data_IF_499077094541
#
_entry.id   IF_499077094541
#
_cell.length_a   1.000
_cell.length_b   1.000
_cell.length_c   1.000
_cell.angle_alpha   90.00
_cell.angle_beta   90.00
_cell.angle_gamma   90.00
#
_symmetry.space_group_name_H-M   'P 1'
#
loop_
_entity.id
_entity.type
_entity.pdbx_description
1 polymer ?
#
# COMPACT_ATOMS: atom_id res chain seq x y z
N UNK A 1 59.06 6.03 -11.87
CA UNK A 1 57.43 6.47 -11.94
C UNK A 1 56.63 5.27 -11.21
N UNK A 2 55.68 5.65 -10.11
CA UNK A 2 55.39 4.83 -9.49
C UNK A 2 53.82 5.01 -9.25
N UNK A 3 53.46 3.98 -10.13
CA UNK A 3 51.87 3.82 -10.38
C UNK A 3 51.23 3.28 -8.54
N UNK A 4 49.92 4.35 -8.26
CA UNK A 4 49.69 4.16 -7.48
C UNK A 4 47.94 2.98 -7.16
N UNK A 5 47.88 1.82 -6.86
CA UNK A 5 46.55 1.51 -6.64
C UNK A 5 45.69 2.53 -6.31
N UNK A 6 44.72 2.14 -7.11
CA UNK A 6 43.14 2.66 -6.71
C UNK A 6 42.11 1.99 -6.24
N UNK A 7 41.93 2.05 -4.38
CA UNK A 7 41.35 1.43 -3.73
C UNK A 7 39.90 2.16 -4.07
N UNK A 8 39.30 1.08 -4.25
CA UNK A 8 37.87 1.15 -4.83
C UNK A 8 36.70 0.71 -3.24
N UNK A 9 36.84 1.21 -2.60
CA UNK A 9 35.96 1.33 -0.84
C UNK A 9 34.74 0.77 -1.52
N UNK A 10 34.23 -0.71 -1.33
CA UNK A 10 33.38 -1.06 -1.47
C UNK A 10 32.48 -0.39 0.63
N UNK A 11 31.50 0.50 -0.02
CA UNK A 11 30.73 0.84 0.93
C UNK A 11 29.40 -0.17 1.83
N UNK A 12 30.32 -0.51 2.90
CA UNK A 12 29.82 -1.41 3.56
C UNK A 12 28.35 -1.08 4.40
N UNK A 13 26.94 -1.45 3.79
CA UNK A 13 26.11 -1.30 4.05
C UNK A 13 25.83 -1.72 5.69
N UNK A 14 25.52 -0.48 6.88
CA UNK A 14 25.62 -0.65 7.95
C UNK A 14 24.43 -1.32 8.51
N UNK A 15 24.94 -2.56 8.76
CA UNK A 15 23.69 -3.43 9.81
C UNK A 15 22.86 -2.33 11.32
N UNK A 16 21.85 -2.60 11.01
CA UNK A 16 21.00 -1.44 11.87
C UNK A 16 21.37 -2.33 13.74
N UNK A 17 21.79 -1.61 14.15
CA UNK A 17 22.16 -1.20 15.76
C UNK A 17 21.35 -2.32 16.29
N UNK A 18 21.80 -3.61 16.98
CA UNK A 18 20.93 -4.23 17.49
C UNK A 18 19.19 -4.39 18.56
N UNK A 19 18.66 -3.07 18.48
CA UNK A 19 17.44 -3.02 19.04
C UNK A 19 16.58 -2.38 18.15
N UNK A 20 16.54 -1.88 16.96
CA UNK A 20 16.26 -1.74 16.05
C UNK A 20 15.51 -3.46 14.93
N UNK A 21 16.64 -4.12 15.15
CA UNK A 21 16.76 -5.31 14.49
C UNK A 21 15.75 -6.00 14.74
N UNK A 22 15.27 -6.19 15.78
CA UNK A 22 14.15 -6.74 16.34
C UNK A 22 12.83 -6.74 16.09
N UNK A 23 12.31 -5.12 15.41
CA UNK A 23 11.76 -4.55 15.04
C UNK A 23 11.08 -4.21 13.20
N UNK A 24 12.13 -4.90 12.65
CA UNK A 24 12.29 -5.10 11.46
C UNK A 24 12.08 -6.57 11.12
N UNK A 25 11.28 -6.67 9.72
CA UNK A 25 10.69 -7.92 8.95
C UNK A 25 12.09 -8.94 8.24
N UNK A 26 12.25 -9.97 8.71
CA UNK A 26 13.36 -10.28 7.92
C UNK A 26 13.62 -9.88 6.55
N UNK A 27 15.51 -9.82 6.13
CA UNK A 27 16.23 -9.13 4.74
C UNK A 27 15.70 -7.71 4.50
N UNK A 28 15.02 -6.76 5.30
CA UNK A 28 14.64 -5.29 5.60
C UNK A 28 15.73 -4.57 6.21
N UNK A 29 16.08 -3.31 5.56
CA UNK A 29 16.54 -2.45 6.48
C UNK A 29 16.00 -1.16 6.83
N UNK A 30 16.28 -0.63 7.45
CA UNK A 30 15.15 0.79 7.41
C UNK A 30 16.20 1.67 6.78
N UNK A 31 14.76 2.88 6.42
CA UNK A 31 15.68 4.68 5.28
C UNK A 31 14.74 5.42 5.88
N UNK A 32 15.42 6.45 5.66
CA UNK A 32 14.69 7.64 6.30
C UNK A 32 13.66 8.40 4.81
N UNK A 33 14.00 7.71 4.16
CA UNK A 33 13.15 8.45 2.90
C UNK A 33 12.14 7.35 2.95
N UNK A 34 11.18 8.34 1.92
CA UNK A 34 10.35 7.63 1.02
C UNK A 34 10.71 7.16 -0.42
N UNK A 35 11.07 6.00 -0.67
CA UNK A 35 11.45 5.92 -2.22
C UNK A 35 10.18 6.01 -3.27
N UNK A 36 9.80 6.24 -4.11
CA UNK A 36 8.95 6.55 -5.30
C UNK A 36 9.17 5.44 -6.02
N UNK A 37 8.39 4.16 -5.44
CA UNK A 37 8.28 3.30 -6.78
C UNK A 37 6.63 3.14 -7.41
N UNK A 38 6.84 3.12 -9.10
CA UNK A 38 6.15 2.81 -9.74
C UNK A 38 5.75 1.86 -10.96
N UNK A 39 5.11 1.25 -11.37
CA UNK A 39 4.76 0.35 -12.44
C UNK A 39 4.46 1.01 -13.98
N UNK A 40 4.08 2.72 -13.73
CA UNK A 40 3.84 3.26 -14.97
C UNK A 40 3.72 4.83 -14.39
N UNK A 41 3.37 5.79 -15.36
CA UNK A 41 3.30 7.52 -14.91
C UNK A 41 2.30 7.69 -13.72
N UNK A 42 2.70 8.81 -13.28
CA UNK A 42 2.13 9.22 -12.04
C UNK A 42 0.70 9.79 -12.25
N UNK A 43 -0.72 9.15 -12.27
CA UNK A 43 -1.89 9.83 -12.62
C UNK A 43 -2.17 11.41 -12.02
N UNK A 44 -2.35 12.44 -12.81
CA UNK A 44 -2.69 13.62 -12.28
C UNK A 44 -4.56 13.20 -11.85
N UNK A 45 -5.36 13.09 -10.88
CA UNK A 45 -6.75 12.97 -11.20
C UNK A 45 -7.09 14.48 -10.41
N UNK A 46 -7.93 15.04 -10.79
CA UNK A 46 -8.24 16.29 -10.32
C UNK A 46 -9.53 15.96 -9.28
N UNK A 47 -9.25 16.33 -8.41
CA UNK A 47 -9.98 16.26 -6.72
C UNK A 47 -11.63 16.21 -7.29
N UNK A 48 -12.23 17.39 -8.36
CA UNK A 48 -13.16 17.13 -8.68
C UNK A 48 -13.93 15.73 -9.60
N UNK A 49 -12.79 14.78 -10.09
CA UNK A 49 -13.24 13.89 -10.94
C UNK A 49 -13.19 12.29 -10.29
N UNK A 50 -12.37 12.51 -8.86
CA UNK A 50 -12.04 11.63 -7.96
C UNK A 50 -12.96 11.11 -7.53
N UNK A 51 -13.62 9.63 -7.60
CA UNK A 51 -14.55 8.92 -7.01
C UNK A 51 -13.89 7.87 -6.33
N UNK A 52 -14.18 6.92 -4.82
CA UNK A 52 -14.24 5.82 -4.82
C UNK A 52 -15.63 5.15 -4.70
N UNK A 53 -14.98 3.92 -5.37
CA UNK A 53 -16.60 3.08 -5.20
C UNK A 53 -16.58 1.72 -4.27
N UNK A 54 -17.39 0.41 -4.13
CA UNK A 54 -17.45 -0.69 -3.85
C UNK A 54 -18.46 -1.12 -4.94
N UNK A 55 -18.03 -2.08 -5.22
CA UNK A 55 -18.60 -2.95 -6.41
C UNK A 55 -18.77 -4.41 -5.97
N UNK A 56 -19.48 -4.89 -6.74
CA UNK A 56 -19.36 -6.48 -7.23
C UNK A 56 -20.39 -6.84 -8.03
N UNK A 57 -19.17 -8.13 -8.78
CA UNK A 57 -20.07 -8.56 -10.58
C UNK A 57 -19.63 -7.31 -11.53
N UNK A 58 -19.18 -6.30 -11.19
CA UNK A 58 -18.94 -5.06 -11.76
C UNK A 58 -20.51 -4.03 -12.01
N UNK A 59 -20.93 -3.95 -10.92
CA UNK A 59 -21.91 -3.40 -10.56
C UNK A 59 -21.52 -2.66 -9.23
N UNK A 60 -21.95 -0.95 -9.20
CA UNK A 60 -21.44 -0.31 -8.16
C UNK A 60 -22.39 -0.38 -6.71
N UNK A 61 -22.28 -0.73 -5.93
CA UNK A 61 -23.06 -0.74 -4.81
C UNK A 61 -23.29 0.28 -4.25
N UNK A 62 -21.82 1.05 -3.44
CA UNK A 62 -22.27 1.94 -3.61
C UNK A 62 -20.82 3.08 -3.80
N UNK A 63 -20.65 4.51 -4.05
CA UNK A 63 -19.81 5.72 -4.56
C UNK A 63 -20.15 6.61 -3.69
N UNK A 64 -18.46 7.22 -3.47
CA UNK A 64 -18.36 8.50 -2.86
C UNK A 64 -17.14 9.63 -3.95
N UNK A 65 -18.17 10.81 -3.92
CA UNK A 65 -17.38 11.87 -4.40
C UNK A 65 -15.93 12.25 -3.25
N UNK A 66 -14.91 13.40 -4.27
CA UNK A 66 -13.75 13.77 -3.36
C UNK A 66 -14.82 14.09 -1.76
N UNK A 67 -15.45 15.38 -1.57
CA UNK A 67 -16.25 15.95 -0.54
C UNK A 67 -16.87 14.73 0.06
N UNK A 68 -17.97 13.82 0.02
CA UNK A 68 -18.14 12.77 0.32
C UNK A 68 -17.31 11.56 1.40
N UNK A 69 -16.37 11.84 0.78
CA UNK A 69 -15.06 10.88 1.36
C UNK A 69 -14.40 11.87 2.42
N UNK A 70 -14.25 12.76 2.04
CA UNK A 70 -13.67 13.87 3.71
C UNK A 70 -14.67 13.86 4.59
N UNK A 71 -15.83 13.96 4.40
CA UNK A 71 -17.41 13.68 5.46
C UNK A 71 -17.22 12.61 6.08
N UNK A 72 -16.46 11.64 5.76
CA UNK A 72 -16.51 10.51 6.56
C UNK A 72 -15.51 9.96 8.23
N UNK A 73 -15.79 9.38 9.14
CA UNK A 73 -14.67 9.82 9.97
C UNK A 73 -13.01 9.34 9.72
N UNK A 74 -12.13 9.63 9.64
CA UNK A 74 -11.23 10.07 9.54
C UNK A 74 -10.21 9.96 10.70
N UNK A 75 -9.50 8.61 11.14
CA UNK A 75 -8.26 8.87 11.58
C UNK A 75 -6.71 9.32 11.54
N UNK A 76 -5.81 9.23 12.79
CA UNK A 76 -4.76 9.23 12.45
C UNK A 76 -3.91 8.53 12.84
N UNK A 77 -3.08 7.68 12.11
CA UNK A 77 -2.48 6.27 12.39
C UNK A 77 -0.82 6.60 12.47
N UNK A 78 -0.18 5.99 13.31
CA UNK A 78 1.53 5.62 13.47
C UNK A 78 1.50 4.52 13.37
N UNK A 79 2.37 3.80 11.62
CA UNK A 79 2.55 2.41 11.27
C UNK A 79 4.13 2.37 10.45
N UNK A 80 4.41 1.28 10.55
CA UNK A 80 5.69 0.98 9.91
C UNK A 80 5.15 0.37 8.42
N UNK A 81 6.03 0.59 7.50
CA UNK A 81 5.58 0.22 5.96
C UNK A 81 7.10 -0.73 5.54
N UNK A 82 6.81 -1.22 4.84
CA UNK A 82 7.53 -2.73 4.57
C UNK A 82 7.77 -3.13 2.79
N UNK A 83 8.53 -2.53 2.10
CA UNK A 83 8.54 -2.68 0.91
C UNK A 83 9.27 -4.12 0.49
N UNK A 84 8.86 -4.67 -0.76
CA UNK A 84 9.23 -6.01 -1.01
C UNK A 84 10.78 -5.79 -1.57
N UNK A 85 11.38 -4.68 -2.29
CA UNK A 85 12.75 -4.08 -2.28
C UNK A 85 13.75 -4.05 -1.36
N UNK A 86 13.04 -4.33 0.16
CA UNK A 86 13.98 -4.56 1.26
C UNK A 86 13.96 -3.09 2.54
N UNK A 87 13.68 -2.30 1.61
CA UNK A 87 13.52 -1.15 2.69
C UNK A 87 12.32 -1.09 3.80
N UNK A 88 12.11 -0.20 5.04
CA UNK A 88 11.09 -0.44 5.60
C UNK A 88 11.11 1.17 6.39
N UNK A 89 10.21 1.70 6.37
CA UNK A 89 10.30 2.91 7.16
C UNK A 89 9.52 3.08 8.21
N UNK A 90 9.94 3.09 9.54
CA UNK A 90 9.58 2.87 10.32
C UNK A 90 8.42 4.52 11.36
N UNK A 91 8.04 4.20 11.92
CA UNK A 91 7.06 5.10 12.43
C UNK A 91 6.12 6.42 11.49
N UNK A 92 5.60 5.77 10.65
CA UNK A 92 4.92 6.30 9.29
C UNK A 92 3.82 7.27 9.99
N UNK A 93 3.09 8.75 9.84
CA UNK A 93 2.32 9.15 10.05
C UNK A 93 1.18 9.36 9.42
N UNK A 94 -0.22 8.53 9.08
CA UNK A 94 -0.87 8.72 8.09
C UNK A 94 -2.10 9.24 8.46
N UNK A 95 -3.00 10.00 7.48
CA UNK A 95 -4.48 10.45 8.30
C UNK A 95 -5.33 9.69 7.08
N UNK A 96 -6.47 8.64 7.23
CA UNK A 96 -7.51 8.13 6.20
C UNK A 96 -8.44 7.96 7.01
N UNK A 97 -9.49 7.34 6.05
CA UNK A 97 -10.69 7.38 6.16
C UNK A 97 -10.57 5.38 6.83
N UNK A 98 -10.92 4.07 7.69
CA UNK A 98 -10.83 3.24 7.46
C UNK A 98 -11.65 2.70 6.73
N UNK A 99 -11.01 1.69 6.23
CA UNK A 99 -11.66 0.46 5.07
C UNK A 99 -13.34 -0.21 5.53
N UNK A 100 -12.76 -0.72 7.12
CA UNK A 100 -14.33 -1.24 7.28
C UNK A 100 -15.43 -0.34 7.39
N UNK A 101 -15.34 1.46 7.56
CA UNK A 101 -16.55 2.19 7.71
C UNK A 101 -16.80 1.96 6.56
N UNK A 102 -16.09 1.92 5.43
CA UNK A 102 -16.72 1.65 3.53
C UNK A 102 -17.51 0.95 3.51
N UNK A 103 -17.28 -0.30 3.76
CA UNK A 103 -17.59 -1.75 3.90
C UNK A 103 -18.70 -1.56 4.40
N UNK A 104 -18.75 -1.15 5.93
CA UNK A 104 -19.97 -1.95 6.61
C UNK A 104 -21.05 -0.89 6.06
N UNK A 105 -20.90 -0.35 4.65
CA UNK A 105 -22.81 0.79 3.99
C UNK A 105 -22.75 -0.22 2.52
N UNK A 106 -22.36 -1.25 2.98
CA UNK A 106 -22.74 -2.46 1.94
C UNK A 106 -23.11 -3.87 2.43
N UNK A 107 -24.12 -4.70 2.09
CA UNK A 107 -24.31 -5.86 2.54
C UNK A 107 -23.61 -6.62 1.34
N UNK A 108 -22.60 -7.64 1.81
CA UNK A 108 -22.05 -8.32 1.36
C UNK A 108 -21.39 -9.62 2.13
N UNK A 109 -20.78 -10.47 1.76
CA UNK A 109 -20.57 -11.93 1.85
C UNK A 109 -19.16 -12.53 1.27
N UNK A 110 -19.13 -11.91 0.36
CA UNK A 110 -17.50 -11.64 0.14
C UNK A 110 -16.09 -11.89 0.68
N UNK A 111 -15.60 -13.19 0.70
CA UNK A 111 -14.26 -13.50 0.93
C UNK A 111 -12.90 -12.50 0.80
N UNK A 112 -12.57 -11.79 -0.24
CA UNK A 112 -11.67 -10.82 -1.29
C UNK A 112 -12.50 -9.83 -1.76
N UNK A 113 -11.36 -8.81 -1.87
CA UNK A 113 -11.64 -8.00 -2.92
C UNK A 113 -10.29 -7.86 -3.39
N UNK A 114 -10.39 -6.84 -4.74
CA UNK A 114 -9.46 -6.47 -5.73
C UNK A 114 -9.81 -4.96 -5.53
N UNK A 115 -8.44 -4.36 -4.89
CA UNK A 115 -8.47 -2.96 -5.29
C UNK A 115 -8.13 -2.33 -6.72
N UNK A 116 -8.46 -1.56 -7.23
CA UNK A 116 -8.63 -0.77 -8.29
C UNK A 116 -7.95 0.73 -8.19
N UNK A 117 -6.89 0.71 -9.14
CA UNK A 117 -6.33 2.15 -9.25
C UNK A 117 -6.63 2.79 -10.50
N UNK A 118 -6.47 4.13 -10.40
CA UNK A 118 -5.47 5.32 -11.83
C UNK A 118 -5.03 4.21 -12.13
N UNK A 119 -4.74 4.62 -13.84
CA UNK A 119 -3.53 3.57 -14.69
C UNK A 119 -3.50 1.94 -14.32
N UNK A 120 -4.54 1.60 -13.89
CA UNK A 120 -5.14 0.09 -13.77
C UNK A 120 -4.44 -0.96 -13.43
N UNK A 121 -3.34 -0.52 -12.30
CA UNK A 121 -2.95 -1.27 -11.12
C UNK A 121 -3.85 -1.78 -10.47
N UNK A 122 -4.15 -3.04 -10.07
CA UNK A 122 -4.83 -3.74 -9.07
C UNK A 122 -4.07 -4.56 -8.08
N UNK A 123 -4.47 -4.75 -7.18
CA UNK A 123 -4.24 -6.11 -6.10
C UNK A 123 -5.14 -6.54 -5.08
N UNK A 124 -5.09 -7.97 -5.06
CA UNK A 124 -6.30 -8.06 -3.95
C UNK A 124 -5.93 -9.00 -2.64
N UNK A 125 -6.75 -8.52 -1.74
CA UNK A 125 -6.73 -9.12 -0.37
C UNK A 125 -7.89 -10.03 0.54
N UNK A 126 -7.41 -10.49 1.30
CA UNK A 126 -8.77 -10.85 2.32
C UNK A 126 -9.84 -10.08 2.77
N UNK A 127 -10.59 -9.73 2.47
CA UNK A 127 -11.26 -8.96 3.25
C UNK A 127 -11.01 -8.69 4.37
N UNK A 128 -10.78 -10.08 5.20
CA UNK A 128 -10.52 -9.61 6.72
C UNK A 128 -9.65 -8.49 6.97
N UNK A 129 -8.69 -8.48 6.00
CA UNK A 129 -7.23 -7.95 5.79
C UNK A 129 -7.62 -5.98 6.05
N UNK A 130 -8.69 -6.01 5.42
CA UNK A 130 -9.14 -4.57 4.77
C UNK A 130 -10.75 -4.21 6.19
N UNK A 131 -11.37 -5.33 6.35
CA UNK A 131 -12.56 -5.02 7.65
C UNK A 131 -12.19 -5.01 8.76
N UNK A 132 -10.99 -5.88 9.44
CA UNK A 132 -10.57 -6.32 10.77
C UNK A 132 -9.33 -5.64 11.11
N UNK A 133 -8.41 -5.99 10.38
CA UNK A 133 -6.78 -6.29 10.11
C UNK A 133 -6.42 -5.20 9.97
N UNK A 134 -7.24 -3.27 9.98
CA UNK A 134 -6.69 -2.36 9.84
C UNK A 134 -5.61 -2.13 8.25
N UNK A 135 -6.75 -1.44 7.61
CA UNK A 135 -6.48 -0.96 6.45
C UNK A 135 -7.29 0.73 6.31
N UNK A 136 -6.51 1.42 5.55
CA UNK A 136 -7.24 3.33 5.52
C UNK A 136 -6.92 3.49 4.08
N UNK A 137 -8.05 4.18 3.53
CA UNK A 137 -7.72 4.89 2.51
C UNK A 137 -7.06 6.28 3.10
N UNK A 138 -5.85 6.48 2.76
CA UNK A 138 -5.38 7.29 3.19
C UNK A 138 -5.03 8.34 2.40
N UNK A 139 -5.08 9.82 2.65
CA UNK A 139 -5.27 10.89 1.71
C UNK A 139 -4.01 12.57 2.14
N UNK A 140 -3.49 11.80 3.61
CA UNK A 140 -2.49 12.48 4.19
C UNK A 140 -1.42 11.92 4.76
N UNK A 141 -0.08 12.24 4.77
CA UNK A 141 0.96 11.83 5.02
C UNK A 141 1.69 12.89 5.95
N UNK A 142 2.28 12.70 7.25
CA UNK A 142 3.00 12.89 7.72
C UNK A 142 2.61 14.69 7.75
N UNK A 143 1.06 14.86 7.80
CA UNK A 143 -0.13 16.35 8.32
C UNK A 143 -0.07 17.10 7.04
N UNK A 144 0.53 16.30 5.64
CA UNK A 144 -0.11 17.03 4.83
C UNK A 144 -0.58 16.30 3.30
N UNK A 145 -1.38 16.94 2.27
CA UNK A 145 -1.85 16.34 1.50
C UNK A 145 -0.83 15.53 0.75
N UNK A 146 -1.39 13.51 0.75
CA UNK A 146 -0.64 13.04 -0.15
C UNK A 146 -0.12 13.01 -1.58
N UNK A 147 0.89 13.66 -1.87
CA UNK A 147 1.86 13.43 -3.13
C UNK A 147 1.48 12.61 -3.75
N UNK A 148 1.23 13.16 -5.10
CA UNK A 148 0.83 12.30 -6.53
C UNK A 148 1.42 10.82 -6.44
N UNK A 149 3.32 11.07 -6.79
CA UNK A 149 3.80 10.06 -6.71
C UNK A 149 3.75 8.86 -5.30
N UNK A 150 3.32 9.74 -4.56
CA UNK A 150 2.89 8.77 -3.26
C UNK A 150 1.60 8.07 -3.53
N UNK A 151 0.72 8.61 -4.02
CA UNK A 151 -0.77 7.78 -4.29
C UNK A 151 -1.76 8.79 -4.30
N UNK A 152 -1.33 10.31 -3.78
CA UNK A 152 -2.25 10.94 -3.99
C UNK A 152 -3.44 10.94 -5.29
N UNK A 153 -4.67 11.31 -5.13
CA UNK A 153 -5.12 12.34 -4.12
C UNK A 153 -5.66 11.05 -2.34
N UNK A 154 -5.41 10.22 -2.96
CA UNK A 154 -5.98 8.57 -2.26
C UNK A 154 -4.95 7.41 -2.24
N UNK A 155 -4.23 6.62 -1.51
CA UNK A 155 -4.08 5.22 -1.58
C UNK A 155 -4.75 4.28 -0.40
N UNK A 156 -4.88 3.36 -1.07
CA UNK A 156 -4.60 1.79 -0.11
C UNK A 156 -3.60 2.03 1.23
N UNK A 157 -4.09 1.88 2.03
CA UNK A 157 -2.26 1.63 3.24
C UNK A 157 -3.25 0.30 3.82
N UNK A 158 -1.99 -0.44 3.84
CA UNK A 158 -2.50 -2.18 4.50
C UNK A 158 -0.78 -2.14 4.99
N UNK A 159 -1.02 -1.62 6.40
CA UNK A 159 0.46 -1.82 6.61
C UNK A 159 1.43 -3.13 6.81
N UNK A 160 0.60 -3.99 7.73
CA UNK A 160 0.75 -5.34 7.90
C UNK A 160 1.24 -6.45 6.81
N UNK A 161 0.98 -6.18 5.62
CA UNK A 161 1.78 -6.26 4.05
C UNK A 161 2.43 -6.10 3.08
N UNK A 162 3.44 -6.61 2.40
CA UNK A 162 4.24 -5.75 1.82
C UNK A 162 3.76 -4.55 0.88
N UNK A 163 4.21 -3.27 0.69
CA UNK A 163 3.68 -2.43 0.17
C UNK A 163 3.12 -2.11 -1.04
N UNK A 164 2.89 -3.27 -1.68
CA UNK A 164 2.44 -3.05 -2.89
C UNK A 164 0.98 -3.55 -2.90
N UNK A 165 0.53 -4.16 -1.58
CA UNK A 165 -0.70 -4.37 -1.33
C UNK A 165 -1.56 -3.20 -1.08
N UNK A 166 -0.79 -2.08 -0.70
CA UNK A 166 -1.17 -0.59 -0.55
C UNK A 166 -1.43 0.13 -1.67
N UNK A 167 -2.45 -0.24 -2.52
CA UNK A 167 -2.37 0.36 -4.06
C UNK A 167 -2.35 1.77 -4.18
N UNK A 168 -1.59 2.56 -4.71
CA UNK A 168 -1.76 4.24 -4.74
C UNK A 168 -2.89 4.31 -5.97
N UNK A 169 -3.04 5.42 -5.94
CA UNK A 169 -4.27 6.00 -6.56
C UNK A 169 -5.70 5.58 -6.72
N UNK A 170 -6.16 4.64 -5.68
CA UNK A 170 -6.93 3.88 -5.53
C UNK A 170 -8.16 4.97 -5.82
N UNK A 171 -9.23 3.85 -6.31
CA UNK A 171 -10.65 4.23 -6.90
C UNK A 171 -11.70 3.81 -6.54
N UNK A 172 -11.65 2.22 -6.26
CA UNK A 172 -12.43 1.39 -5.39
C UNK A 172 -11.73 0.15 -5.38
N UNK A 173 -12.61 -0.46 -4.33
CA UNK A 173 -12.97 -2.14 -4.27
C UNK A 173 -13.69 -2.98 -4.61
N UNK A 174 -13.60 -4.51 -5.78
CA UNK A 174 -14.25 -4.99 -6.56
C UNK A 174 -14.23 -5.92 -5.42
N UNK A 175 -15.89 -6.01 -4.68
CA UNK A 175 -16.07 -7.35 -3.80
C UNK A 175 -15.82 -8.86 -4.60
N UNK A 176 -15.14 -9.78 -4.45
CA UNK A 176 -14.93 -10.93 -5.20
C UNK A 176 -15.61 -12.22 -4.33
N UNK A 177 -16.09 -12.95 -5.48
CA UNK A 177 -16.47 -14.49 -4.37
C UNK A 177 -15.43 -15.36 -4.68
N UNK A 178 -14.19 -15.26 -5.75
CA UNK A 178 -12.82 -15.83 -5.35
C UNK A 178 -11.82 -15.01 -5.35
N UNK A 179 -10.31 -15.62 -4.81
CA UNK A 179 -9.05 -14.79 -4.99
C UNK A 179 -9.06 -14.38 -6.35
N UNK A 180 -8.71 -13.32 -6.55
CA UNK A 180 -8.33 -13.29 -8.31
C UNK A 180 -7.02 -12.06 -8.33
N UNK A 181 -5.98 -12.71 -8.35
CA UNK A 181 -4.16 -12.05 -8.70
C UNK A 181 -4.60 -10.90 -9.20
N UNK A 182 -3.78 -9.81 -8.65
CA UNK A 182 -3.64 -8.31 -9.04
C UNK A 182 -2.73 -8.22 -9.63
N UNK A 183 -2.17 -6.63 -9.90
CA UNK A 183 -1.04 -6.65 -10.95
C UNK A 183 0.31 -7.18 -10.96
N UNK A 184 0.78 -6.90 -9.51
CA UNK A 184 2.15 -8.05 -9.16
C UNK A 184 2.48 -9.44 -9.03
N UNK A 185 1.07 -9.63 -8.26
CA UNK A 185 0.31 -10.59 -8.07
C UNK A 185 1.00 -11.74 -9.60
N UNK A 186 0.01 -11.41 -10.35
CA UNK A 186 0.50 -11.23 -11.88
C UNK A 186 1.57 -11.88 -12.47
N UNK A 187 2.82 -11.17 -12.34
CA UNK A 187 3.97 -10.88 -12.47
C UNK A 187 4.49 -11.83 -11.30
N UNK A 188 4.33 -12.59 -10.55
CA UNK A 188 5.26 -13.55 -9.93
C UNK A 188 5.51 -12.94 -8.77
N UNK A 189 4.94 -11.96 -8.17
CA UNK A 189 4.49 -11.68 -6.58
C UNK A 189 3.99 -12.68 -5.42
N UNK A 190 4.13 -12.98 -4.25
CA UNK A 190 3.27 -13.80 -3.68
C UNK A 190 1.92 -13.23 -3.69
N UNK A 191 0.98 -14.06 -3.53
CA UNK A 191 -0.31 -13.78 -3.44
C UNK A 191 -1.09 -13.07 -1.86
N UNK A 192 -0.33 -13.29 -1.47
CA UNK A 192 -0.57 -12.86 0.40
C UNK A 192 0.40 -11.79 0.50
N UNK A 193 1.67 -11.55 1.16
CA UNK A 193 2.84 -11.00 0.54
C UNK A 193 3.31 -9.98 2.43
N UNK A 194 3.24 -11.41 2.76
CA UNK A 194 3.25 -11.09 4.32
C UNK A 194 5.46 -10.91 4.64
N UNK A 195 5.62 -9.40 4.93
CA UNK A 195 6.65 -9.05 5.30
C UNK A 195 7.72 -9.84 6.11
N UNK A 196 6.82 -10.63 7.37
CA UNK A 196 7.65 -10.87 8.81
C UNK A 196 7.86 -12.76 8.36
N UNK A 197 6.91 -13.07 6.77
CA UNK A 197 7.10 -14.54 6.19
C UNK A 197 7.91 -14.17 5.10
N UNK A 198 8.39 -13.18 4.64
CA UNK A 198 9.40 -13.29 3.43
C UNK A 198 8.65 -13.30 2.05
N UNK A 199 7.05 -13.03 2.40
CA UNK A 199 6.50 -13.97 1.30
C UNK A 199 6.59 -12.62 0.08
N UNK A 200 7.82 -12.63 -0.64
CA UNK A 200 8.05 -11.45 -1.73
C UNK A 200 7.92 -11.77 -3.30
N UNK A 201 7.89 -13.38 -3.23
CA UNK A 201 7.97 -14.09 -4.86
C UNK A 201 6.77 -15.43 -4.38
N UNK A 202 5.99 -15.86 -5.48
CA UNK A 202 5.10 -16.78 -6.16
C UNK A 202 5.84 -17.88 -5.30
N UNK A 203 5.78 -18.52 -4.64
CA UNK A 203 6.57 -20.02 -3.91
C UNK A 203 7.16 -19.42 -2.53
N UNK A 204 7.53 -18.59 -1.93
CA UNK A 204 7.85 -18.14 -0.54
C UNK A 204 6.97 -18.40 0.31
#
# INVERSE_FOLDING_TARGET
MATSPVSRGFHRLSRPAGADAAKLPPGQHTTSDFPVLSAGPTPRTPLQDWTFSIRHGGKTLRSWTWPQFLDLPAETVTVDIHCVTRWSKLGTVWRGVPVRLLLDQVEHDAPYVLAFSDGGYTTNLPIKDVSVGGAWLAFDYEGQPLAPEHGGPARLLVPHLYFWKSAKWVRGLELLDQDQPGFWENYGYNNYGNPWREQRYAGD
#
